data_IF_954506094086
#
_entry.id   IF_954506094086
#
_cell.length_a   1.000
_cell.length_b   1.000
_cell.length_c   1.000
_cell.angle_alpha   90.00
_cell.angle_beta   90.00
_cell.angle_gamma   90.00
#
_symmetry.space_group_name_H-M   'P 1'
#
loop_
_entity.id
_entity.type
_entity.pdbx_description
1 polymer ?
#
# COMPACT_ATOMS: atom_id res chain seq x y z
N UNK A 1 7.07 32.95 8.63
CA UNK A 1 6.58 31.30 8.99
C UNK A 1 7.18 30.71 7.18
N UNK A 2 7.54 29.19 8.10
CA UNK A 2 8.39 28.29 6.74
C UNK A 2 7.32 27.70 6.14
N UNK A 3 7.78 27.70 5.22
CA UNK A 3 7.07 26.58 3.93
C UNK A 3 6.34 25.50 4.21
N UNK A 4 7.08 24.92 5.20
CA UNK A 4 6.49 23.10 5.32
C UNK A 4 5.50 23.82 6.85
N UNK A 5 5.60 24.69 7.44
CA UNK A 5 4.49 25.15 7.89
C UNK A 5 3.11 25.28 7.51
N UNK A 6 3.18 26.05 5.95
CA UNK A 6 2.09 26.16 5.23
C UNK A 6 1.28 25.23 4.48
N UNK A 7 2.45 24.01 4.25
CA UNK A 7 1.76 23.22 4.01
C UNK A 7 0.89 22.31 4.75
N UNK A 8 1.38 22.23 6.08
CA UNK A 8 0.94 21.53 7.06
C UNK A 8 -0.68 22.49 7.28
N UNK A 9 -0.64 23.71 7.39
CA UNK A 9 -1.71 23.95 7.41
C UNK A 9 -3.18 23.56 6.79
N UNK A 10 -2.03 23.99 5.37
CA UNK A 10 -3.07 24.08 3.47
C UNK A 10 -3.69 22.84 3.75
N UNK A 11 -3.10 21.44 4.23
CA UNK A 11 -3.27 20.05 4.40
C UNK A 11 -4.23 19.34 5.66
N UNK A 12 -4.06 20.30 6.58
CA UNK A 12 -5.27 20.03 7.58
C UNK A 12 -6.45 20.80 7.26
N UNK A 13 -6.26 21.92 6.34
CA UNK A 13 -7.43 22.75 6.52
C UNK A 13 -8.53 22.41 5.57
N UNK A 14 -7.94 21.51 4.37
CA UNK A 14 -8.49 20.63 3.37
C UNK A 14 -9.14 19.41 3.90
N UNK A 15 -8.51 18.91 4.85
CA UNK A 15 -8.98 17.72 5.87
C UNK A 15 -10.03 17.98 6.70
N UNK A 16 -10.60 19.34 6.66
CA UNK A 16 -11.47 19.52 7.66
C UNK A 16 -10.91 19.60 9.24
N UNK A 17 -9.23 18.84 9.26
CA UNK A 17 -9.37 19.45 10.97
C UNK A 17 -8.66 20.54 11.39
N UNK A 18 -8.33 21.63 10.59
CA UNK A 18 -7.95 22.71 11.58
C UNK A 18 -8.78 23.47 12.43
N UNK A 19 -8.19 23.88 13.44
CA UNK A 19 -8.89 24.78 14.47
C UNK A 19 -8.96 26.10 13.88
N UNK A 20 -9.87 26.77 15.20
CA UNK A 20 -9.85 27.97 14.65
C UNK A 20 -8.77 29.39 14.20
N UNK A 21 -7.56 28.65 15.27
CA UNK A 21 -6.59 29.49 15.91
C UNK A 21 -5.55 29.10 14.33
N UNK A 22 -5.42 27.83 13.97
CA UNK A 22 -4.61 27.16 12.75
C UNK A 22 -5.62 28.23 11.36
N UNK A 23 -6.81 28.29 11.28
CA UNK A 23 -7.01 29.11 10.31
C UNK A 23 -7.05 30.90 10.59
N UNK A 24 -6.70 31.62 11.67
CA UNK A 24 -6.33 32.77 11.86
C UNK A 24 -4.88 32.93 11.58
N UNK A 25 -4.16 31.29 11.67
CA UNK A 25 -2.28 31.71 11.32
C UNK A 25 -2.71 31.52 9.89
N UNK A 26 -3.14 30.58 8.72
CA UNK A 26 -3.32 30.61 7.32
C UNK A 26 -3.73 31.89 7.09
N UNK A 27 -4.34 32.60 7.02
CA UNK A 27 -5.17 33.98 6.77
C UNK A 27 -3.78 35.26 7.39
N UNK A 28 -3.47 35.50 8.67
CA UNK A 28 -2.23 36.09 8.61
C UNK A 28 -1.04 35.77 7.15
N UNK A 29 -1.01 34.15 6.64
CA UNK A 29 0.00 34.12 5.72
C UNK A 29 0.12 34.49 5.02
N UNK A 30 -1.96 34.76 4.55
CA UNK A 30 -2.25 34.47 2.77
C UNK A 30 -2.36 36.44 2.66
N UNK A 31 -2.48 36.43 3.59
CA UNK A 31 -2.93 38.46 3.97
C UNK A 31 -1.31 38.94 3.24
N UNK A 32 -0.11 38.36 3.68
CA UNK A 32 0.77 38.75 3.31
C UNK A 32 1.54 38.12 1.99
N UNK A 33 1.14 36.78 1.98
CA UNK A 33 0.91 36.20 -0.03
C UNK A 33 -0.46 35.40 -0.14
N UNK A 34 -1.13 36.52 -1.34
CA UNK A 34 -2.20 36.28 -1.58
C UNK A 34 -2.60 35.08 -2.26
N UNK A 35 -1.18 34.53 -3.12
CA UNK A 35 -1.23 32.83 -3.71
C UNK A 35 -1.57 31.61 -2.90
N UNK A 36 -1.33 32.04 -2.13
CA UNK A 36 -2.09 30.79 -1.07
C UNK A 36 -3.48 30.77 -0.93
N UNK A 37 -4.10 31.44 -1.17
CA UNK A 37 -5.23 31.75 -1.47
C UNK A 37 -6.01 30.74 -2.44
N UNK A 38 -5.61 30.94 -3.82
CA UNK A 38 -5.18 29.91 -4.77
C UNK A 38 -4.78 28.43 -4.82
N UNK A 39 -3.59 28.33 -3.86
CA UNK A 39 -3.42 27.24 -3.64
C UNK A 39 -4.53 25.99 -2.90
N UNK A 40 -4.81 26.69 -2.03
CA UNK A 40 -6.15 26.26 -0.88
C UNK A 40 -7.32 25.19 -1.88
N UNK A 41 -7.55 26.94 -3.21
CA UNK A 41 -8.67 26.47 -4.32
C UNK A 41 -8.51 25.48 -4.50
N UNK A 42 -6.84 25.15 -5.15
CA UNK A 42 -6.67 24.61 -5.80
C UNK A 42 -6.53 23.11 -5.12
N UNK A 43 -6.01 22.60 -4.14
CA UNK A 43 -6.30 21.56 -3.13
C UNK A 43 -7.54 20.98 -2.79
N UNK A 44 -8.53 22.27 -2.18
CA UNK A 44 -10.20 21.80 -2.16
C UNK A 44 -10.36 21.21 -3.76
N UNK A 45 -10.52 21.90 -4.44
CA UNK A 45 -10.74 21.60 -5.82
C UNK A 45 -10.42 20.01 -6.14
N UNK A 46 -8.87 19.58 -6.10
CA UNK A 46 -8.70 18.09 -6.35
C UNK A 46 -9.08 17.61 -4.77
N UNK A 47 -9.36 17.45 -3.77
CA UNK A 47 -9.77 16.60 -2.63
C UNK A 47 -11.19 16.81 -3.38
N UNK A 48 -12.13 17.27 -3.46
CA UNK A 48 -13.33 17.26 -4.06
C UNK A 48 -13.64 16.26 -5.40
N UNK A 49 -12.39 16.23 -6.24
CA UNK A 49 -12.51 15.50 -7.29
C UNK A 49 -12.36 13.83 -7.09
N UNK A 50 -10.69 13.80 -5.50
CA UNK A 50 -10.78 12.36 -5.73
C UNK A 50 -11.90 12.02 -4.58
N UNK A 51 -12.94 12.55 -3.70
CA UNK A 51 -14.04 12.38 -3.23
C UNK A 51 -14.84 11.74 -4.34
N UNK A 52 -15.01 12.27 -5.18
CA UNK A 52 -15.99 11.75 -6.35
C UNK A 52 -16.00 10.45 -6.96
N UNK A 53 -14.45 10.37 -7.08
CA UNK A 53 -13.57 9.09 -7.60
C UNK A 53 -13.83 8.04 -6.83
N UNK A 54 -13.71 8.16 -5.68
CA UNK A 54 -13.40 7.45 -4.57
C UNK A 54 -15.08 6.97 -4.19
N UNK A 55 -15.94 7.86 -4.34
CA UNK A 55 -17.11 7.33 -4.47
C UNK A 55 -18.07 6.50 -4.91
N UNK A 56 -17.72 6.99 -6.64
CA UNK A 56 -17.79 6.47 -7.50
C UNK A 56 -17.39 4.89 -7.64
N UNK A 57 -15.83 4.33 -7.09
CA UNK A 57 -15.32 3.55 -7.28
C UNK A 57 -16.23 2.32 -5.44
N UNK A 58 -16.32 2.88 -4.94
CA UNK A 58 -16.78 2.16 -3.72
C UNK A 58 -18.08 1.66 -3.99
N UNK A 59 -19.40 2.79 -5.19
CA UNK A 59 -20.31 2.09 -5.13
C UNK A 59 -20.44 0.94 -6.16
N UNK A 60 -19.55 0.64 -6.45
CA UNK A 60 -19.34 -0.88 -7.40
C UNK A 60 -19.19 -2.11 -6.29
N UNK A 61 -18.53 -2.14 -5.44
CA UNK A 61 -18.03 -2.76 -3.88
C UNK A 61 -19.83 -3.24 -3.71
N UNK A 62 -20.69 -1.72 -3.02
CA UNK A 62 -21.95 -2.10 -3.00
C UNK A 62 -22.97 -2.96 -3.33
N UNK A 63 -22.69 -2.62 -4.66
CA UNK A 63 -22.98 -4.06 -5.82
C UNK A 63 -22.97 -5.43 -5.66
N UNK A 64 -21.79 -5.83 -5.11
CA UNK A 64 -21.70 -7.00 -4.66
C UNK A 64 -22.54 -7.90 -3.86
N UNK A 65 -23.39 -8.19 -3.93
CA UNK A 65 -24.41 -9.17 -2.80
C UNK A 65 -23.48 -10.06 -2.49
N UNK A 66 -23.45 -9.88 -0.95
CA UNK A 66 -22.55 -11.18 -0.34
C UNK A 66 -23.53 -12.24 -0.43
N UNK A 67 -23.64 -13.67 -0.16
CA UNK A 67 -23.99 -14.94 -0.18
C UNK A 67 -24.74 -14.60 0.96
N UNK A 68 -26.30 -14.06 1.45
CA UNK A 68 -26.43 -14.23 2.07
C UNK A 68 -26.75 -15.62 3.21
N UNK A 69 -26.44 -16.01 3.97
CA UNK A 69 -26.58 -17.42 4.76
C UNK A 69 -27.72 -17.61 4.60
N UNK A 70 -28.23 -18.65 3.73
CA UNK A 70 -29.88 -18.66 3.76
C UNK A 70 -29.88 -19.41 5.34
N UNK A 71 -30.98 -18.51 5.68
CA UNK A 71 -31.69 -18.55 6.93
C UNK A 71 -32.20 -20.09 6.91
N UNK A 72 -31.51 -21.11 7.35
CA UNK A 72 -31.54 -22.03 8.09
C UNK A 72 -32.43 -22.60 9.11
N UNK A 73 -33.43 -22.05 9.06
CA UNK A 73 -34.50 -22.24 9.72
C UNK A 73 -34.74 -23.66 9.83
N UNK A 74 -33.99 -24.41 10.42
CA UNK A 74 -34.22 -25.85 11.07
C UNK A 74 -33.22 -26.17 11.95
N UNK A 75 -33.95 -25.64 13.59
CA UNK A 75 -33.03 -26.13 14.60
C UNK A 75 -33.42 -27.40 15.17
N UNK A 76 -32.91 -28.87 14.92
CA UNK A 76 -33.10 -29.74 15.50
C UNK A 76 -32.03 -29.28 16.82
N UNK A 77 -33.07 -29.43 18.13
CA UNK A 77 -32.16 -29.27 19.62
C UNK A 77 -32.02 -30.39 19.89
N UNK A 78 -30.39 -30.88 19.82
CA UNK A 78 -29.73 -32.01 20.70
C UNK A 78 -28.70 -31.31 20.97
N UNK A 79 -28.48 -31.35 21.87
CA UNK A 79 -27.07 -31.13 22.78
C UNK A 79 -25.72 -31.84 22.39
N UNK A 80 -24.79 -31.17 22.00
CA UNK A 80 -23.48 -31.93 21.36
C UNK A 80 -22.73 -31.03 20.94
N UNK A 81 -21.79 -30.39 21.65
CA UNK A 81 -20.75 -30.14 21.78
C UNK A 81 -19.87 -29.90 20.14
N UNK A 82 -19.72 -28.80 20.03
CA UNK A 82 -19.23 -27.89 18.90
C UNK A 82 -18.64 -26.47 19.23
N UNK A 83 -18.24 -26.03 20.21
CA UNK A 83 -17.97 -24.36 20.21
C UNK A 83 -16.38 -24.67 19.33
N UNK A 84 -16.02 -23.33 18.84
CA UNK A 84 -14.44 -22.76 18.40
C UNK A 84 -14.40 -22.51 17.28
N UNK A 85 -14.75 -23.62 15.91
CA UNK A 85 -14.32 -23.47 14.74
C UNK A 85 -14.97 -22.03 13.71
N UNK A 86 -15.90 -21.70 13.93
CA UNK A 86 -16.53 -20.71 13.27
C UNK A 86 -16.34 -19.22 13.55
N UNK A 87 -15.64 -18.89 14.56
CA UNK A 87 -14.84 -17.54 14.93
C UNK A 87 -13.50 -16.70 13.59
N UNK A 88 -13.30 -18.14 13.22
CA UNK A 88 -12.06 -17.54 12.23
C UNK A 88 -12.64 -16.69 10.67
N UNK A 89 -14.03 -17.38 10.23
CA UNK A 89 -14.52 -17.20 9.15
C UNK A 89 -15.17 -15.64 8.96
N UNK A 90 -15.23 -15.21 9.65
CA UNK A 90 -15.32 -13.47 9.39
C UNK A 90 -14.22 -12.84 9.08
N UNK A 91 -12.64 -13.59 9.16
CA UNK A 91 -11.77 -12.31 8.49
C UNK A 91 -10.83 -13.27 7.33
N UNK A 92 -11.26 -14.39 7.10
CA UNK A 92 -10.85 -14.53 5.31
C UNK A 92 -11.54 -13.83 4.11
N UNK A 93 -12.58 -12.94 4.47
CA UNK A 93 -13.29 -12.24 3.11
C UNK A 93 -11.96 -11.57 2.67
N UNK A 94 -11.27 -10.63 2.96
CA UNK A 94 -10.46 -10.00 2.72
C UNK A 94 -9.42 -11.01 1.66
N UNK A 95 -8.73 -12.57 2.06
CA UNK A 95 -8.22 -12.91 1.66
C UNK A 95 -8.92 -13.40 -0.09
N UNK A 96 -9.93 -13.83 -0.04
CA UNK A 96 -10.71 -14.19 -1.30
C UNK A 96 -10.73 -13.22 -2.26
N UNK A 97 -11.06 -12.06 -1.76
CA UNK A 97 -10.72 -10.91 -2.37
C UNK A 97 -9.52 -10.20 -3.08
N UNK A 98 -8.55 -10.44 -2.10
CA UNK A 98 -7.35 -9.86 -2.70
C UNK A 98 -6.66 -11.32 -3.95
N UNK A 99 -7.21 -12.45 -3.61
CA UNK A 99 -6.93 -13.78 -4.99
C UNK A 99 -7.41 -13.57 -5.73
N UNK A 100 -8.93 -13.01 -5.76
CA UNK A 100 -9.73 -12.62 -6.90
C UNK A 100 -9.00 -11.64 -7.73
N UNK A 101 -8.69 -10.12 -6.83
CA UNK A 101 -8.21 -9.11 -7.34
C UNK A 101 -6.99 -9.61 -8.26
N UNK A 102 -6.00 -10.42 -7.59
CA UNK A 102 -4.67 -10.78 -8.36
C UNK A 102 -5.13 -12.13 -9.32
N UNK A 103 -6.03 -13.04 -9.41
CA UNK A 103 -6.78 -13.57 -10.35
C UNK A 103 -6.97 -12.69 -11.60
N UNK A 104 -7.76 -11.78 -11.75
CA UNK A 104 -8.15 -10.70 -12.57
C UNK A 104 -6.79 -9.99 -13.25
N UNK A 105 -5.92 -9.39 -12.70
CA UNK A 105 -5.10 -9.06 -13.19
C UNK A 105 -3.31 -9.63 -13.38
N UNK A 106 -3.54 -10.74 -13.29
CA UNK A 106 -2.86 -11.90 -14.06
C UNK A 106 -3.80 -13.02 -15.23
N UNK A 107 -5.19 -12.59 -15.68
CA UNK A 107 -5.56 -13.56 -16.22
C UNK A 107 -5.68 -13.14 -17.47
N UNK A 108 -4.71 -12.22 -18.30
CA UNK A 108 -4.70 -11.60 -19.37
C UNK A 108 -3.47 -11.97 -19.99
N UNK A 109 -3.14 -12.83 -20.62
CA UNK A 109 -1.98 -12.83 -21.20
C UNK A 109 -0.85 -13.56 -20.71
N UNK A 110 -0.93 -14.74 -19.03
CA UNK A 110 0.23 -15.24 -19.26
C UNK A 110 0.31 -16.55 -19.98
N UNK A 111 1.47 -16.78 -20.78
CA UNK A 111 1.54 -17.85 -21.54
C UNK A 111 1.35 -19.56 -20.87
N UNK A 112 1.36 -20.54 -21.17
CA UNK A 112 1.47 -21.70 -20.24
C UNK A 112 2.90 -21.50 -19.39
N UNK A 113 3.40 -21.74 -18.45
CA UNK A 113 4.42 -21.85 -17.96
C UNK A 113 4.43 -23.26 -17.99
N UNK A 114 5.44 -23.54 -18.72
CA UNK A 114 5.75 -25.60 -18.59
C UNK A 114 5.70 -26.13 -17.56
N UNK A 115 4.92 -27.15 -17.63
CA UNK A 115 4.64 -27.85 -16.53
C UNK A 115 5.89 -28.80 -15.55
N UNK A 116 7.14 -28.17 -15.92
CA UNK A 116 8.46 -28.69 -14.98
C UNK A 116 9.05 -27.76 -13.94
N UNK A 117 7.51 -26.77 -13.19
CA UNK A 117 7.89 -25.83 -12.44
C UNK A 117 7.87 -26.82 -11.27
N UNK A 118 9.13 -27.25 -10.77
CA UNK A 118 9.21 -28.24 -9.87
C UNK A 118 8.49 -27.25 -8.49
N UNK A 119 7.99 -28.84 -7.61
CA UNK A 119 7.16 -28.25 -6.83
C UNK A 119 8.46 -28.25 -5.88
N UNK A 120 8.76 -27.27 -5.62
CA UNK A 120 9.16 -26.60 -4.21
C UNK A 120 8.81 -26.94 -3.12
N UNK A 121 8.95 -28.05 -2.78
CA UNK A 121 8.99 -27.78 -1.04
C UNK A 121 9.43 -27.19 -0.43
N UNK A 122 8.52 -26.53 0.24
CA UNK A 122 8.63 -25.45 0.58
C UNK A 122 9.40 -25.94 1.91
N UNK A 123 10.57 -25.88 2.23
CA UNK A 123 11.27 -26.42 3.76
C UNK A 123 10.04 -25.30 5.01
N UNK A 124 9.75 -26.77 6.10
CA UNK A 124 8.78 -26.39 6.77
C UNK A 124 9.25 -25.61 7.84
N UNK A 125 8.81 -24.35 7.59
CA UNK A 125 9.31 -23.04 8.21
C UNK A 125 8.46 -22.14 9.35
N UNK A 126 9.00 -23.20 10.56
CA UNK A 126 7.97 -22.70 12.05
C UNK A 126 8.07 -21.37 12.54
N UNK A 127 8.94 -20.50 11.63
CA UNK A 127 9.44 -18.94 12.20
C UNK A 127 9.00 -18.40 10.98
N UNK A 128 8.85 -16.78 11.45
CA UNK A 128 9.09 -15.80 9.91
C UNK A 128 10.58 -15.27 9.81
N UNK A 129 11.17 -15.72 11.14
CA UNK A 129 12.62 -15.64 10.55
C UNK A 129 13.38 -16.40 10.00
N UNK A 130 12.67 -17.80 9.89
CA UNK A 130 13.59 -19.04 8.85
C UNK A 130 12.92 -18.66 7.13
N UNK A 131 11.80 -18.32 7.32
CA UNK A 131 11.32 -18.36 6.00
C UNK A 131 11.55 -16.68 5.44
N UNK A 132 12.35 -15.68 6.20
CA UNK A 132 13.10 -15.03 5.69
C UNK A 132 14.68 -14.86 5.39
N UNK A 133 15.07 -15.86 6.05
CA UNK A 133 16.56 -16.38 5.63
C UNK A 133 15.98 -17.25 4.34
N UNK A 134 15.59 -18.04 3.98
CA UNK A 134 15.00 -18.48 3.16
C UNK A 134 14.79 -18.06 1.74
N UNK A 135 14.20 -16.62 2.06
CA UNK A 135 13.46 -15.66 1.33
C UNK A 135 15.11 -15.01 0.76
N UNK A 136 15.99 -15.06 1.72
CA UNK A 136 17.20 -14.28 1.13
C UNK A 136 18.03 -15.30 0.58
N UNK A 137 18.43 -16.44 1.18
CA UNK A 137 19.16 -17.72 0.05
C UNK A 137 18.93 -17.20 -0.96
N UNK A 138 17.46 -18.23 -1.38
CA UNK A 138 16.87 -18.48 -2.42
C UNK A 138 17.16 -17.32 -3.43
N UNK A 139 16.52 -15.76 -3.20
CA UNK A 139 16.77 -14.81 -3.69
C UNK A 139 18.28 -14.41 -4.24
N UNK A 140 19.25 -14.39 -3.85
CA UNK A 140 20.91 -14.54 -3.70
C UNK A 140 21.21 -15.65 -5.18
N UNK A 141 20.70 -16.83 -4.82
CA UNK A 141 20.88 -18.19 -5.89
C UNK A 141 20.09 -17.61 -6.75
N UNK A 142 19.56 -16.99 -6.96
CA UNK A 142 18.54 -16.81 -8.22
C UNK A 142 18.81 -15.04 -9.05
N UNK A 143 19.73 -15.00 -7.87
CA UNK A 143 19.99 -13.38 -8.43
C UNK A 143 19.57 -12.08 -8.41
N UNK A 144 18.16 -12.49 -7.95
CA UNK A 144 17.15 -11.14 -7.95
C UNK A 144 17.45 -10.45 -6.44
N UNK A 145 17.96 -11.03 -5.57
CA UNK A 145 18.38 -10.37 -4.13
C UNK A 145 20.07 -10.10 -3.81
N UNK A 146 20.67 -8.70 -4.02
CA UNK A 146 21.84 -8.62 -3.37
C UNK A 146 22.73 -8.90 -2.36
N UNK A 147 21.56 -8.58 -1.34
CA UNK A 147 21.88 -8.35 -0.06
C UNK A 147 20.79 -7.90 0.73
N UNK A 148 21.21 -7.39 2.09
CA UNK A 148 19.99 -6.95 3.40
C UNK A 148 21.30 -5.82 3.46
N UNK A 149 21.14 -4.45 3.89
CA UNK A 149 21.87 -3.62 4.09
C UNK A 149 22.37 -3.83 5.96
N UNK A 150 23.20 -3.46 6.29
CA UNK A 150 23.60 -3.71 7.27
C UNK A 150 23.18 -2.68 8.52
N UNK A 151 22.72 -1.32 7.78
CA UNK A 151 21.76 -0.64 8.92
C UNK A 151 20.29 -0.78 9.02
N UNK A 152 20.39 -1.67 10.39
CA UNK A 152 19.14 -1.46 10.74
C UNK A 152 18.07 -0.16 11.18
N UNK A 153 16.97 0.37 10.47
CA UNK A 153 16.66 1.61 10.76
C UNK A 153 15.81 1.33 12.02
N UNK A 154 15.85 1.90 13.53
CA UNK A 154 15.16 2.06 14.44
C UNK A 154 13.84 3.16 14.19
N UNK A 155 12.90 2.57 13.94
CA UNK A 155 11.80 3.72 13.69
C UNK A 155 10.96 3.78 14.98
N UNK A 156 11.27 2.63 15.75
CA UNK A 156 10.39 3.02 17.44
C UNK A 156 11.24 2.27 18.27
N UNK A 157 10.81 2.84 19.87
CA UNK A 157 11.78 2.01 20.61
C UNK A 157 10.46 2.81 21.81
N UNK A 158 9.72 1.69 22.55
CA UNK A 158 9.08 2.07 24.01
C UNK A 158 8.85 0.85 24.92
N UNK A 159 8.56 1.34 26.02
CA UNK A 159 8.71 0.21 26.53
C UNK A 159 7.81 -1.04 26.35
N UNK A 160 8.17 -2.18 26.96
CA UNK A 160 7.09 -3.28 26.37
C UNK A 160 6.22 -3.14 27.32
N UNK A 161 5.02 -3.41 26.37
CA UNK A 161 3.20 -3.33 27.44
C UNK A 161 2.89 -4.22 28.69
N UNK A 162 3.75 -5.35 28.71
CA UNK A 162 4.01 -6.46 29.43
C UNK A 162 4.66 -6.62 30.61
N UNK A 163 5.12 -5.02 30.73
CA UNK A 163 6.16 -4.80 32.21
C UNK A 163 8.00 -5.05 32.16
N UNK A 164 8.00 -5.97 31.26
CA UNK A 164 9.46 -6.25 31.21
C UNK A 164 10.08 -5.64 29.89
N UNK A 165 11.09 -4.93 29.82
CA UNK A 165 11.92 -4.72 28.98
C UNK A 165 11.28 -3.54 27.62
N UNK A 166 11.71 -3.57 26.15
CA UNK A 166 11.46 -2.35 25.76
C UNK A 166 11.02 -2.77 24.09
N UNK A 167 10.17 -2.55 23.65
CA UNK A 167 9.53 -2.59 22.21
C UNK A 167 10.51 -2.18 20.94
N UNK A 168 10.96 -2.75 20.37
CA UNK A 168 11.89 -1.94 19.70
C UNK A 168 11.32 -2.52 18.12
N UNK A 169 11.08 -1.32 17.25
CA UNK A 169 10.54 -1.52 15.85
C UNK A 169 11.64 -0.86 14.87
N UNK A 170 12.17 -2.07 14.03
CA UNK A 170 13.42 -1.67 13.30
C UNK A 170 12.87 -1.79 11.69
N UNK A 171 13.03 -1.11 10.76
CA UNK A 171 13.12 -1.50 8.94
C UNK A 171 14.48 -1.97 8.85
N UNK A 172 14.00 -3.35 8.13
CA UNK A 172 15.24 -3.77 7.26
C UNK A 172 15.05 -4.06 6.30
N UNK A 173 16.10 -3.63 5.50
CA UNK A 173 15.98 -3.03 4.07
C UNK A 173 16.75 -4.12 3.21
N UNK A 174 16.33 -4.61 2.26
CA UNK A 174 16.74 -5.62 1.17
C UNK A 174 17.54 -4.72 0.01
N UNK A 175 18.54 -5.04 -0.70
CA UNK A 175 18.90 -4.89 -2.19
C UNK A 175 18.21 -5.82 -2.81
N UNK A 176 17.16 -5.59 -3.84
CA UNK A 176 16.92 -6.33 -5.07
C UNK A 176 17.08 -6.13 -6.41
N UNK A 177 17.78 -6.72 -7.58
CA UNK A 177 18.01 -6.59 -8.86
C UNK A 177 16.86 -6.96 -9.27
N UNK A 178 16.22 -5.86 -10.43
CA UNK A 178 15.11 -6.51 -10.90
C UNK A 178 15.85 -5.48 -12.13
N UNK A 179 15.60 -6.55 -13.76
CA UNK A 179 15.77 -6.07 -14.75
C UNK A 179 14.56 -5.84 -15.68
N UNK A 180 13.75 -4.91 -15.90
CA UNK A 180 13.15 -4.14 -16.41
C UNK A 180 13.24 -3.72 -18.33
N UNK A 181 12.86 -4.71 -19.30
CA UNK A 181 13.11 -4.47 -20.45
C UNK A 181 13.00 -2.97 -20.97
N UNK A 182 12.02 -2.41 -20.51
CA UNK A 182 11.74 -1.29 -20.60
C UNK A 182 11.01 -0.23 -19.67
N UNK A 183 12.01 0.67 -19.08
CA UNK A 183 11.87 1.84 -17.94
C UNK A 183 11.07 2.81 -18.46
N UNK A 184 9.89 3.10 -17.89
CA UNK A 184 9.35 4.68 -18.88
C UNK A 184 9.04 5.41 -17.35
N UNK A 185 9.29 6.69 -17.58
CA UNK A 185 8.90 7.80 -17.12
C UNK A 185 8.22 8.09 -17.01
N UNK A 186 7.17 9.24 -16.42
CA UNK A 186 6.26 10.12 -16.22
C UNK A 186 6.96 11.58 -16.62
N UNK A 187 7.37 11.65 -17.47
CA UNK A 187 8.02 13.10 -17.53
C UNK A 187 7.71 14.18 -18.90
N UNK A 188 6.94 13.42 -19.85
CA UNK A 188 6.67 14.16 -21.39
C UNK A 188 5.19 14.68 -21.09
N UNK A 189 5.23 15.82 -21.86
CA UNK A 189 3.79 16.19 -22.13
C UNK A 189 3.67 16.14 -23.81
N UNK A 190 2.17 15.72 -23.96
CA UNK A 190 2.15 15.73 -25.56
C UNK A 190 1.79 17.30 -25.86
N UNK A 191 1.37 16.82 -27.04
CA UNK A 191 0.75 18.74 -27.63
C UNK A 191 -0.23 19.31 -27.37
N UNK A 192 -1.51 18.41 -26.43
CA UNK A 192 -2.55 18.85 -25.70
C UNK A 192 -2.20 18.74 -23.89
N UNK A 193 -0.91 19.08 -23.99
CA UNK A 193 -0.66 18.81 -21.98
C UNK A 193 -1.43 17.83 -21.56
N UNK A 194 -1.41 17.07 -22.14
CA UNK A 194 -1.42 15.36 -21.12
C UNK A 194 -0.37 14.87 -20.82
N UNK A 195 0.09 14.35 -19.83
CA UNK A 195 0.82 13.63 -19.43
C UNK A 195 1.44 11.90 -20.33
N UNK A 196 2.39 12.12 -20.80
CA UNK A 196 3.03 11.14 -22.08
C UNK A 196 3.97 9.99 -21.01
N UNK A 197 4.10 8.94 -21.26
CA UNK A 197 5.06 7.96 -21.21
C UNK A 197 6.10 8.18 -21.91
N UNK A 198 7.38 8.90 -21.02
CA UNK A 198 8.80 8.49 -22.04
C UNK A 198 9.53 7.76 -21.73
N UNK A 199 9.79 6.92 -22.79
CA UNK A 199 11.04 5.50 -22.44
C UNK A 199 12.65 6.26 -21.90
N UNK A 200 12.80 6.11 -20.86
CA UNK A 200 13.98 6.06 -19.92
C UNK A 200 15.15 5.72 -20.81
N UNK A 201 15.82 6.83 -21.72
CA UNK A 201 17.53 6.25 -21.87
C UNK A 201 18.03 6.74 -20.78
N UNK A 202 18.72 5.64 -20.38
CA UNK A 202 20.12 5.99 -19.21
C UNK A 202 21.17 6.71 -19.52
N UNK A 203 21.83 7.83 -19.61
CA UNK A 203 23.00 8.61 -19.74
C UNK A 203 24.33 7.26 -20.30
N UNK A 204 24.51 7.73 -21.57
CA UNK A 204 25.33 6.75 -22.18
C UNK A 204 26.95 6.59 -20.81
N UNK A 205 26.87 5.55 -20.58
CA UNK A 205 28.20 5.55 -19.38
C UNK A 205 29.22 5.45 -20.12
N UNK A 206 29.74 7.01 -20.06
CA UNK A 206 31.02 7.37 -21.33
C UNK A 206 31.42 8.74 -20.82
N UNK A 207 30.70 9.55 -20.51
CA UNK A 207 30.62 11.05 -20.20
C UNK A 207 31.06 11.17 -18.78
N UNK A 208 32.09 11.10 -18.28
CA UNK A 208 32.69 11.56 -17.29
C UNK A 208 34.06 11.75 -17.17
#
# INVERSE_FOLDING_TARGET
MTTDRIDLLLCRIVDGGAAASEWTEFAAAADADPSLWRDLAGMQRDHARLREVVADAAAVADRVALPTPASTSSRPSSAGWRPVLFRLAGWSGWAIAASLVLAWFFGRDVAPVPANAGVVTADHCDTAACGYQTYLERGKEEGLVLGELPSKVLIKAGPNPEGEGYELLYLRQILERVIVPDFYRTGGQDEAGKPTLIQFSPPASGAM
#
